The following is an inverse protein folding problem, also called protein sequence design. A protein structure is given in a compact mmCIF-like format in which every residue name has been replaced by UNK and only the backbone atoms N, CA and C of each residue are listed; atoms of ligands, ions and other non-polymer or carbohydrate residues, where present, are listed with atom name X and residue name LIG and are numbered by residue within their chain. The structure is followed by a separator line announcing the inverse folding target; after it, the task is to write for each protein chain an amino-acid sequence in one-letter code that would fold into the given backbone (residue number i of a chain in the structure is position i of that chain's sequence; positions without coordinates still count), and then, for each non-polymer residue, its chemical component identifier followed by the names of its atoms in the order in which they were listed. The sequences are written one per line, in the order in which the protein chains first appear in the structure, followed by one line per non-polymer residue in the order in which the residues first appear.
data_IF_893564261293
#
_entry.id   IF_893564261293
#
_cell.length_a   1.000
_cell.length_b   1.000
_cell.length_c   1.000
_cell.angle_alpha   90.00
_cell.angle_beta   90.00
_cell.angle_gamma   90.00
#
_symmetry.space_group_name_H-M   'P 1'
#
loop_
_entity.id
_entity.type
_entity.pdbx_description
1 polymer ?
#
# COMPACT_ATOMS: atom_id res chain seq x y z
N UNK A 1 -25.96 -3.65 10.32
CA UNK A 1 -25.32 -3.42 9.52
C UNK A 1 -25.10 -1.98 9.86
N UNK A 2 -23.28 -1.83 9.37
CA UNK A 2 -23.32 -0.44 9.21
C UNK A 2 -23.90 0.23 8.67
N UNK A 3 -24.09 1.96 8.71
CA UNK A 3 -24.42 2.91 8.42
C UNK A 3 -24.07 3.27 6.99
N UNK A 4 -24.22 3.04 5.87
CA UNK A 4 -23.04 3.26 4.39
C UNK A 4 -23.51 4.57 3.98
N UNK A 5 -24.80 5.12 4.27
CA UNK A 5 -25.33 6.56 3.72
C UNK A 5 -23.82 7.74 3.50
N UNK A 6 -23.17 7.84 4.43
CA UNK A 6 -21.88 8.61 4.88
C UNK A 6 -20.98 8.26 3.51
N UNK A 7 -21.28 7.17 3.02
CA UNK A 7 -19.75 6.39 2.42
C UNK A 7 -20.67 6.89 0.80
N UNK A 8 -21.82 6.94 0.71
CA UNK A 8 -22.24 7.31 -0.96
C UNK A 8 -22.02 8.75 -1.67
N UNK A 9 -21.79 9.79 -0.79
CA UNK A 9 -21.27 11.17 -1.80
C UNK A 9 -20.30 10.83 -1.46
N UNK A 10 -18.80 10.19 -0.57
CA UNK A 10 -17.60 9.95 -0.67
C UNK A 10 -17.02 9.33 -1.91
N UNK A 11 -18.26 8.18 -2.09
CA UNK A 11 -18.10 7.35 -3.35
C UNK A 11 -18.02 8.19 -4.75
N UNK A 12 -19.16 8.66 -4.66
CA UNK A 12 -19.60 9.95 -5.90
C UNK A 12 -18.43 10.68 -6.10
N UNK A 13 -17.64 11.29 -5.30
CA UNK A 13 -16.56 11.99 -5.18
C UNK A 13 -15.44 11.18 -5.94
N UNK A 14 -15.03 10.04 -5.66
CA UNK A 14 -13.71 9.46 -5.88
C UNK A 14 -14.43 8.75 -6.95
N UNK A 15 -15.65 8.42 -7.70
CA UNK A 15 -15.85 8.23 -9.07
C UNK A 15 -15.90 9.33 -9.92
N UNK A 16 -16.10 10.46 -9.47
CA UNK A 16 -15.94 11.68 -10.58
C UNK A 16 -14.40 12.22 -10.71
N UNK A 17 -13.79 11.83 -9.41
CA UNK A 17 -11.75 12.34 -9.72
C UNK A 17 -11.73 11.24 -10.56
N UNK A 18 -11.76 9.75 -10.58
CA UNK A 18 -11.64 8.65 -11.58
C UNK A 18 -11.92 9.00 -13.01
N UNK A 19 -13.09 9.67 -13.14
CA UNK A 19 -13.73 10.13 -13.92
C UNK A 19 -13.26 11.81 -14.76
N UNK A 20 -13.02 12.41 -13.83
CA UNK A 20 -12.30 13.48 -14.37
C UNK A 20 -10.64 13.25 -14.74
N UNK A 21 -10.08 12.10 -13.94
CA UNK A 21 -8.61 11.84 -14.30
C UNK A 21 -8.41 11.35 -15.79
N UNK A 22 -9.70 10.39 -16.04
CA UNK A 22 -9.29 9.91 -17.47
C UNK A 22 -9.65 10.89 -18.61
N UNK A 23 -10.88 11.76 -18.46
CA UNK A 23 -11.12 13.01 -19.33
C UNK A 23 -9.57 13.79 -19.81
N UNK A 24 -9.55 14.29 -18.17
CA UNK A 24 -7.76 15.15 -18.62
C UNK A 24 -6.83 14.27 -19.37
N UNK A 25 -6.43 13.36 -18.89
CA UNK A 25 -5.55 12.34 -19.38
C UNK A 25 -6.26 12.35 -21.16
N UNK A 26 -7.18 12.24 -21.50
CA UNK A 26 -8.01 11.26 -22.65
C UNK A 26 -7.48 12.93 -23.68
N UNK A 27 -7.83 14.08 -23.17
CA UNK A 27 -8.14 15.73 -24.19
C UNK A 27 -6.89 15.78 -23.79
N UNK A 28 -5.60 15.58 -23.30
CA UNK A 28 -4.40 15.99 -23.06
C UNK A 28 -3.62 15.50 -24.22
N UNK A 29 -4.26 13.95 -24.50
CA UNK A 29 -3.28 12.59 -25.41
C UNK A 29 -2.28 12.30 -24.66
N UNK A 30 -2.48 11.83 -23.02
CA UNK A 30 -1.57 11.92 -21.99
C UNK A 30 -2.10 10.49 -21.10
N UNK A 31 -3.36 9.39 -21.70
CA UNK A 31 -3.64 8.46 -21.70
C UNK A 31 -2.89 7.33 -21.42
N UNK A 32 -1.27 7.34 -21.49
CA UNK A 32 -0.27 6.16 -21.20
C UNK A 32 -0.75 5.05 -20.68
N UNK A 33 -0.90 5.25 -19.25
CA UNK A 33 -1.46 4.53 -18.04
C UNK A 33 -0.34 3.30 -18.25
N UNK A 34 0.81 3.70 -18.20
CA UNK A 34 1.99 3.03 -17.95
C UNK A 34 2.39 1.41 -17.84
N UNK A 35 1.33 1.61 -16.41
CA UNK A 35 1.67 0.80 -15.21
C UNK A 35 0.50 -0.47 -15.85
N UNK A 36 -0.65 0.09 -15.78
CA UNK A 36 -1.42 -1.17 -16.64
C UNK A 36 -1.31 -1.92 -17.87
N UNK A 37 -0.81 -0.58 -18.81
CA UNK A 37 -0.57 -1.19 -20.06
C UNK A 37 0.71 -2.55 -19.47
N UNK A 38 1.84 -2.39 -19.05
CA UNK A 38 2.83 -3.44 -18.77
C UNK A 38 1.77 -4.81 -18.32
N UNK A 39 0.81 -4.32 -17.26
CA UNK A 39 -0.51 -5.26 -17.14
C UNK A 39 -0.85 -6.17 -18.11
N UNK A 40 -1.70 -5.44 -19.05
CA UNK A 40 -2.21 -5.67 -19.69
C UNK A 40 -1.56 -6.43 -21.47
N UNK A 41 -0.62 -6.38 -21.46
CA UNK A 41 0.58 -6.56 -22.79
C UNK A 41 1.35 -8.12 -22.65
N UNK A 42 1.64 -7.58 -21.11
CA UNK A 42 2.12 -9.23 -20.31
C UNK A 42 0.99 -10.01 -20.35
N UNK A 43 -0.43 -10.15 -20.15
CA UNK A 43 -1.45 -11.06 -20.16
C UNK A 43 -2.09 -11.54 -21.34
N UNK A 44 -1.84 -10.52 -22.66
CA UNK A 44 -1.57 -10.46 -23.84
C UNK A 44 -0.94 -11.70 -24.19
N UNK A 45 0.41 -11.37 -23.87
CA UNK A 45 1.47 -11.86 -24.38
C UNK A 45 1.29 -13.56 -23.91
N UNK A 46 0.52 -13.79 -22.69
CA UNK A 46 0.19 -15.32 -21.93
C UNK A 46 -0.68 -15.44 -22.59
N UNK A 47 -1.92 -14.72 -23.40
CA UNK A 47 -2.87 -15.53 -24.14
C UNK A 47 -2.28 -15.92 -25.52
N UNK A 48 -1.37 -15.56 -25.86
CA UNK A 48 -1.21 -15.94 -27.33
C UNK A 48 0.37 -16.66 -27.28
N UNK A 49 1.04 -16.83 -26.01
CA UNK A 49 2.05 -17.81 -25.77
C UNK A 49 3.19 -17.37 -26.73
N UNK A 50 3.08 -16.14 -25.75
CA UNK A 50 4.48 -15.21 -26.04
C UNK A 50 5.53 -14.79 -25.02
N UNK A 51 6.44 -14.62 -25.11
CA UNK A 51 7.54 -14.54 -23.60
C UNK A 51 6.91 -13.14 -23.13
N UNK A 52 6.53 -13.50 -21.25
CA UNK A 52 5.96 -12.42 -20.46
C UNK A 52 7.25 -11.71 -20.07
N UNK A 53 8.39 -12.19 -19.54
CA UNK A 53 8.97 -11.77 -18.51
C UNK A 53 10.47 -11.15 -19.16
N UNK A 54 11.14 -10.26 -19.22
CA UNK A 54 12.09 -9.79 -19.82
C UNK A 54 11.69 -9.15 -21.14
N UNK A 55 10.71 -8.45 -21.30
CA UNK A 55 10.18 -8.27 -22.32
C UNK A 55 10.18 -6.75 -21.98
N UNK A 56 9.72 -5.79 -22.80
CA UNK A 56 9.44 -4.41 -22.60
C UNK A 56 8.30 -4.10 -23.08
N UNK A 57 7.18 -3.53 -22.15
CA UNK A 57 5.98 -3.03 -22.39
C UNK A 57 5.64 -1.70 -21.87
N UNK A 58 5.39 -1.00 -23.01
CA UNK A 58 5.72 0.71 -23.06
C UNK A 58 6.46 0.94 -23.29
N UNK A 59 6.98 1.81 -21.90
CA UNK A 59 8.40 2.82 -22.68
C UNK A 59 9.60 2.17 -21.89
N UNK A 60 10.42 2.21 -22.21
CA UNK A 60 11.81 1.75 -22.45
C UNK A 60 12.33 1.15 -20.68
N UNK A 61 11.29 1.19 -20.01
CA UNK A 61 11.61 0.42 -18.37
C UNK A 61 10.61 -0.22 -18.42
N UNK A 62 9.46 -0.57 -19.14
CA UNK A 62 8.07 -1.19 -18.61
C UNK A 62 8.09 -2.56 -18.38
N UNK A 63 8.81 -3.47 -17.33
CA UNK A 63 9.17 -4.75 -17.34
C UNK A 63 8.06 -5.35 -16.32
N UNK A 64 7.24 -6.68 -16.59
CA UNK A 64 6.16 -6.98 -16.21
C UNK A 64 7.23 -7.26 -15.09
N UNK A 65 7.33 -7.27 -13.83
CA UNK A 65 8.06 -7.80 -12.38
C UNK A 65 6.77 -8.68 -11.54
N UNK A 66 5.33 -9.29 -12.21
CA UNK A 66 4.49 -9.15 -10.48
C UNK A 66 4.60 -10.91 -11.12
N UNK A 67 4.02 -11.48 -10.03
CA UNK A 67 3.95 -13.18 -9.86
C UNK A 67 2.95 -13.59 -11.22
N UNK A 68 3.48 -14.69 -11.76
CA UNK A 68 2.84 -15.20 -12.93
C UNK A 68 1.42 -15.34 -13.01
N UNK A 69 0.84 -15.34 -11.60
CA UNK A 69 -0.71 -15.93 -11.38
C UNK A 69 -1.63 -14.29 -11.47
N UNK A 70 -0.60 -13.22 -11.29
CA UNK A 70 -1.49 -11.93 -11.37
C UNK A 70 -1.54 -11.72 -12.73
N UNK A 71 -1.41 -12.62 -13.77
CA UNK A 71 -1.59 -12.53 -15.27
C UNK A 71 -3.38 -12.85 -15.40
N UNK A 72 -3.13 -13.60 -14.72
CA UNK A 72 -4.76 -14.15 -14.80
C UNK A 72 -6.03 -13.27 -14.63
N UNK A 73 -5.67 -12.40 -13.61
CA UNK A 73 -6.44 -11.03 -12.84
C UNK A 73 -6.59 -10.04 -14.46
N UNK A 74 -5.60 -10.02 -14.99
CA UNK A 74 -5.67 -8.94 -16.42
C UNK A 74 -5.64 -9.47 -17.54
N UNK A 75 -5.95 -10.73 -17.41
CA UNK A 75 -6.58 -11.63 -18.90
C UNK A 75 -8.01 -11.43 -19.35
N UNK A 76 -8.68 -10.52 -18.29
CA UNK A 76 -10.32 -10.57 -19.02
C UNK A 76 -10.06 -9.27 -20.19
N UNK A 77 -9.19 -8.51 -19.48
CA UNK A 77 -8.84 -6.91 -20.14
C UNK A 77 -8.20 -7.39 -21.94
N UNK A 78 -7.70 -8.37 -21.59
CA UNK A 78 -7.11 -8.56 -23.46
C UNK A 78 -8.46 -8.65 -24.04
N UNK A 79 -9.45 -9.13 -23.66
CA UNK A 79 -10.56 -9.42 -25.05
C UNK A 79 -11.20 -7.71 -25.53
N UNK A 80 -10.61 -6.56 -24.68
CA UNK A 80 -10.99 -5.16 -25.15
C UNK A 80 -10.04 -4.49 -25.69
N UNK A 81 -10.44 -3.62 -26.70
CA UNK A 81 -9.23 -2.35 -26.55
C UNK A 81 -8.52 -2.05 -25.69
N UNK A 82 -7.32 -1.83 -25.80
CA UNK A 82 -6.67 -0.94 -24.55
C UNK A 82 -7.05 0.26 -24.04
N UNK A 83 -7.93 1.40 -24.71
CA UNK A 83 -8.38 2.38 -24.32
C UNK A 83 -9.64 1.87 -23.75
N UNK A 84 -10.39 1.08 -23.73
CA UNK A 84 -11.50 0.87 -22.96
C UNK A 84 -11.29 0.05 -21.89
N UNK A 85 -9.94 -1.16 -22.01
CA UNK A 85 -9.77 -1.65 -20.98
C UNK A 85 -8.91 -0.76 -19.47
N UNK A 86 -8.21 0.00 -20.21
CA UNK A 86 -7.79 1.56 -19.70
C UNK A 86 -8.82 2.19 -18.36
N UNK A 87 -9.73 2.77 -19.37
CA UNK A 87 -10.74 3.38 -18.82
C UNK A 87 -11.85 2.05 -17.49
N UNK A 88 -11.91 1.17 -18.06
CA UNK A 88 -12.46 0.29 -16.89
C UNK A 88 -11.55 0.36 -15.72
N UNK A 89 -9.90 0.11 -16.06
CA UNK A 89 -9.13 -0.09 -15.02
C UNK A 89 -9.26 1.11 -13.97
N UNK A 90 -9.01 2.32 -14.85
CA UNK A 90 -9.46 3.50 -13.75
C UNK A 90 -10.63 3.16 -13.12
N UNK A 91 -11.60 2.92 -13.40
CA UNK A 91 -13.02 3.00 -12.60
C UNK A 91 -12.86 2.21 -11.58
N UNK A 92 -12.14 0.57 -11.25
CA UNK A 92 -11.49 -0.14 -10.82
C UNK A 92 -11.16 0.41 -9.88
N UNK A 93 -10.00 0.90 -10.32
CA UNK A 93 -9.12 1.96 -9.11
C UNK A 93 -9.98 2.76 -8.19
N UNK A 94 -10.84 3.41 -8.49
CA UNK A 94 -11.86 4.28 -7.71
C UNK A 94 -13.04 3.35 -6.55
N UNK A 95 -13.42 2.28 -7.40
CA UNK A 95 -14.10 1.04 -6.64
C UNK A 95 -13.62 0.56 -5.43
N UNK A 96 -11.99 0.18 -5.76
CA UNK A 96 -10.94 -0.53 -4.98
C UNK A 96 -10.86 0.73 -3.55
N UNK A 97 -10.55 1.99 -4.12
CA UNK A 97 -10.61 2.92 -2.92
C UNK A 97 -11.11 2.88 -2.37
N UNK A 98 -12.78 3.20 -2.72
CA UNK A 98 -14.15 3.17 -1.96
C UNK A 98 -14.41 2.47 -1.03
N UNK A 99 -14.20 0.95 -1.64
CA UNK A 99 -13.98 -0.03 -0.63
C UNK A 99 -12.83 -0.13 0.18
N UNK A 100 -12.02 0.23 -0.21
CA UNK A 100 -10.97 0.45 1.07
C UNK A 100 -10.92 1.46 1.95
N UNK A 101 -11.07 2.72 1.86
CA UNK A 101 -12.15 3.76 3.45
C UNK A 101 -13.12 3.07 4.00
N UNK A 102 -13.99 2.39 3.27
CA UNK A 102 -15.36 1.33 3.94
C UNK A 102 -14.57 0.49 5.02
N UNK A 103 -13.43 -0.49 4.55
CA UNK A 103 -12.85 -1.47 5.35
C UNK A 103 -11.86 -0.69 6.34
N UNK A 104 -11.55 0.48 6.52
CA UNK A 104 -10.26 0.69 7.17
C UNK A 104 -11.38 1.75 8.45
N UNK A 105 -11.82 2.46 7.89
CA UNK A 105 -13.30 3.07 8.97
C UNK A 105 -13.61 1.75 9.98
N UNK A 106 -14.46 0.53 9.04
CA UNK A 106 -14.77 -0.60 9.98
C UNK A 106 -14.37 -0.57 10.74
N UNK A 107 -12.66 -0.73 10.63
CA UNK A 107 -11.43 -1.24 11.68
C UNK A 107 -11.31 -0.42 12.66
N UNK A 108 -11.38 0.89 12.34
CA UNK A 108 -11.14 1.87 13.15
C UNK A 108 -12.56 1.68 14.52
N UNK A 109 -13.59 1.67 13.78
CA UNK A 109 -14.67 1.60 14.68
C UNK A 109 -14.53 0.66 15.80
N UNK A 110 -14.03 -0.45 15.23
CA UNK A 110 -13.70 -1.74 16.14
C UNK A 110 -12.48 -1.49 17.43
N UNK A 111 -11.65 -0.05 16.42
CA UNK A 111 -10.40 -0.05 17.73
C UNK A 111 -10.94 1.33 18.21
N UNK A 112 -11.81 2.18 17.97
CA UNK A 112 -12.05 3.38 18.36
C UNK A 112 -13.34 3.98 18.66
N UNK A 113 -14.52 2.51 20.03
CA UNK A 113 -15.69 2.83 20.12
C UNK A 113 -16.39 4.01 20.25
N UNK A 114 -17.38 4.63 19.36
CA UNK A 114 -18.31 5.91 19.64
C UNK A 114 -17.56 6.50 18.24
N UNK A 115 -16.57 6.69 17.39
CA UNK A 115 -15.62 7.16 16.61
C UNK A 115 -16.64 8.38 15.75
N UNK A 116 -17.20 9.53 15.91
CA UNK A 116 -17.99 10.50 15.40
C UNK A 116 -17.80 10.91 13.65
N UNK A 117 -18.40 11.40 12.94
CA UNK A 117 -18.00 11.66 11.41
C UNK A 117 -17.26 10.77 10.77
N UNK A 118 -17.88 9.83 10.06
CA UNK A 118 -17.17 8.64 8.88
C UNK A 118 -16.92 9.55 7.72
N UNK A 119 -18.38 10.22 7.38
CA UNK A 119 -17.75 11.24 6.03
C UNK A 119 -16.62 11.95 5.83
N UNK A 120 -16.84 13.47 7.00
CA UNK A 120 -15.99 13.79 7.03
C UNK A 120 -14.04 13.60 6.93
N UNK A 121 -13.98 12.69 8.15
CA UNK A 121 -12.96 11.88 8.09
C UNK A 121 -12.69 11.22 6.81
N UNK A 122 -13.25 10.40 6.00
CA UNK A 122 -12.84 9.84 4.91
C UNK A 122 -12.51 10.80 3.90
N UNK A 123 -13.51 12.04 3.28
CA UNK A 123 -12.64 12.97 2.60
C UNK A 123 -11.43 13.49 3.27
N UNK A 124 -11.47 13.48 4.38
CA UNK A 124 -9.83 14.41 4.65
C UNK A 124 -8.79 13.17 4.43
N UNK A 125 -9.52 11.95 4.48
CA UNK A 125 -8.50 11.35 4.04
C UNK A 125 -7.88 10.94 2.92
N UNK A 126 -8.97 11.09 1.82
CA UNK A 126 -8.68 11.39 0.68
C UNK A 126 -8.24 12.17 -0.06
N UNK A 127 -8.09 13.86 0.24
CA UNK A 127 -7.15 14.93 0.64
C UNK A 127 -5.82 14.79 0.72
N UNK A 128 -5.91 13.94 1.94
CA UNK A 128 -4.47 13.69 2.36
C UNK A 128 -3.03 12.70 1.26
N UNK A 129 -3.84 12.13 0.82
CA UNK A 129 -3.62 11.04 -0.70
C UNK A 129 -3.50 11.68 -1.99
N UNK A 130 -4.23 12.74 -2.01
CA UNK A 130 -5.05 12.88 -3.43
C UNK A 130 -3.79 13.64 -4.48
N UNK A 131 -2.58 13.93 -3.94
CA UNK A 131 -1.16 13.83 -5.02
C UNK A 131 -0.95 12.41 -5.35
N UNK A 132 -0.95 11.45 -4.20
CA UNK A 132 -0.49 9.98 -4.72
C UNK A 132 -1.59 9.35 -5.70
N UNK A 133 -2.80 9.54 -5.10
CA UNK A 133 -3.76 9.32 -5.98
C UNK A 133 -3.64 9.41 -7.36
N UNK A 134 -3.81 10.55 -7.70
CA UNK A 134 -3.48 11.19 -9.06
C UNK A 134 -2.57 10.40 -9.78
N UNK A 135 -1.53 10.19 -9.29
CA UNK A 135 -0.18 9.51 -9.91
C UNK A 135 -0.93 7.94 -10.09
N UNK A 136 -1.32 7.20 -9.17
CA UNK A 136 -1.86 5.92 -9.40
C UNK A 136 -3.19 5.99 -10.61
N UNK A 137 -3.93 6.99 -10.61
CA UNK A 137 -4.98 6.68 -11.65
C UNK A 137 -4.26 7.34 -12.72
N UNK A 138 -3.65 8.20 -13.30
CA UNK A 138 -2.84 8.11 -14.35
C UNK A 138 -1.37 7.21 -14.80
N UNK A 139 -1.13 6.20 -13.64
CA UNK A 139 -0.36 5.16 -14.08
C UNK A 139 -1.39 3.60 -14.27
N UNK A 140 -2.66 3.77 -13.89
CA UNK A 140 -3.17 2.52 -13.80
C UNK A 140 -2.89 1.63 -12.92
N UNK A 141 -2.19 1.52 -11.87
CA UNK A 141 -1.57 0.56 -10.96
C UNK A 141 -1.93 0.09 -10.15
N UNK A 142 -2.07 -0.91 -9.49
CA UNK A 142 -2.80 -2.23 -8.78
C UNK A 142 -2.88 -1.93 -7.20
N UNK A 143 -2.06 -0.62 -6.87
CA UNK A 143 -1.89 -0.44 -5.52
C UNK A 143 -2.99 -0.02 -4.49
N UNK A 144 -4.04 0.46 -5.03
CA UNK A 144 -5.41 0.47 -4.35
C UNK A 144 -5.57 -0.85 -3.92
N UNK A 145 -5.54 -1.68 -5.15
CA UNK A 145 -6.39 -3.42 -4.70
C UNK A 145 -5.74 -3.94 -3.72
N UNK A 146 -4.15 -3.30 -3.25
CA UNK A 146 -3.26 -4.32 -2.25
C UNK A 146 -3.41 -3.33 -0.84
N UNK A 147 -3.92 -2.08 -1.09
CA UNK A 147 -4.03 -1.85 0.12
C UNK A 147 -5.46 -1.77 0.60
N UNK A 148 -6.18 -2.60 -0.13
CA UNK A 148 -7.41 -2.90 0.30
C UNK A 148 -7.38 -4.45 0.85
N UNK A 149 -6.66 -5.09 -0.01
CA UNK A 149 -6.68 -6.39 0.64
C UNK A 149 -6.13 -6.68 2.17
N UNK A 150 -4.73 -5.43 1.87
CA UNK A 150 -4.18 -5.48 3.33
C UNK A 150 -5.29 -5.26 4.66
N UNK A 151 -5.66 -3.80 4.50
CA UNK A 151 -6.81 -3.26 5.18
C UNK A 151 -7.57 -4.31 5.78
N UNK A 152 -8.00 -5.35 4.26
CA UNK A 152 -9.72 -6.02 5.11
C UNK A 152 -8.71 -7.69 5.30
N UNK A 153 -7.43 -7.78 5.45
CA UNK A 153 -6.55 -8.42 6.18
C UNK A 153 -7.02 -8.08 7.64
N UNK A 154 -6.11 -7.00 8.08
CA UNK A 154 -6.26 -6.20 9.37
C UNK A 154 -7.94 -6.49 9.68
N UNK A 155 -9.07 -5.75 8.86
CA UNK A 155 -10.40 -6.01 9.64
C UNK A 155 -10.86 -7.98 10.07
N UNK A 156 -10.73 -8.72 8.99
CA UNK A 156 -11.00 -9.74 9.02
C UNK A 156 -10.05 -10.54 10.42
N UNK A 157 -8.83 -9.96 10.78
CA UNK A 157 -8.31 -10.62 12.00
C UNK A 157 -8.69 -9.57 13.24
N UNK A 158 -9.44 -8.48 12.91
CA UNK A 158 -9.67 -8.34 14.33
C UNK A 158 -10.93 -8.77 14.38
N UNK A 159 -11.83 -9.38 13.37
CA UNK A 159 -12.89 -9.99 13.29
C UNK A 159 -12.96 -11.38 13.71
N UNK A 160 -12.14 -11.65 14.37
CA UNK A 160 -11.58 -13.37 14.65
C UNK A 160 -11.51 -14.07 13.49
N UNK A 161 -12.04 -13.66 11.89
CA UNK A 161 -11.63 -14.55 10.90
C UNK A 161 -9.79 -14.91 10.24
N UNK A 162 -9.92 -15.64 11.32
CA UNK A 162 -7.80 -15.68 10.50
C UNK A 162 -7.81 -16.68 9.83
N UNK A 163 -8.74 -17.22 8.79
CA UNK A 163 -8.64 -17.90 7.67
C UNK A 163 -8.41 -17.22 6.65
N UNK A 164 -9.90 -16.09 6.02
CA UNK A 164 -9.63 -15.50 5.15
C UNK A 164 -8.47 -13.94 5.67
N UNK A 165 -8.39 -13.53 6.89
CA UNK A 165 -7.51 -13.07 6.90
C UNK A 165 -6.03 -13.29 6.38
N UNK A 166 -5.81 -14.55 6.72
CA UNK A 166 -4.40 -15.48 6.35
C UNK A 166 -4.52 -15.25 4.86
N UNK A 167 -5.87 -15.87 4.24
CA UNK A 167 -5.85 -15.80 2.64
C UNK A 167 -5.86 -14.20 2.10
N UNK A 168 -6.13 -13.31 2.43
CA UNK A 168 -6.26 -12.30 1.74
C UNK A 168 -4.69 -11.87 1.97
N UNK A 169 -3.80 -11.97 3.06
CA UNK A 169 -2.17 -11.51 2.90
C UNK A 169 -1.33 -12.51 2.36
N UNK A 170 -1.74 -13.84 1.92
CA UNK A 170 -0.94 -14.89 1.22
C UNK A 170 -1.41 -13.99 -0.54
N UNK A 171 -2.44 -13.60 -0.82
CA UNK A 171 -2.39 -13.00 -1.84
C UNK A 171 -1.81 -11.26 -2.02
N UNK A 172 -1.94 -10.60 -1.04
CA UNK A 172 -0.71 -9.28 -0.97
C UNK A 172 0.94 -9.90 -1.45
N UNK A 173 1.26 -11.22 -0.56
CA UNK A 173 2.68 -11.14 -0.45
C UNK A 173 2.89 -11.86 -1.57
N UNK A 174 2.21 -12.73 -2.39
CA UNK A 174 1.99 -13.31 -4.10
C UNK A 174 2.00 -12.14 -4.60
N UNK A 175 1.35 -10.87 -4.63
CA UNK A 175 1.82 -9.74 -5.87
C UNK A 175 2.59 -9.06 -5.36
N UNK A 176 2.71 -8.46 -4.47
CA UNK A 176 4.21 -7.55 -3.82
C UNK A 176 5.16 -8.23 -2.70
N UNK A 177 5.88 -8.94 -2.69
CA UNK A 177 6.53 -9.95 -1.72
C UNK A 177 7.30 -9.06 -0.90
N UNK A 178 8.35 -8.09 -1.31
CA UNK A 178 8.27 -6.73 -0.22
C UNK A 178 7.15 -6.21 0.75
N UNK A 179 6.28 -6.74 0.88
CA UNK A 179 5.40 -6.43 1.91
C UNK A 179 5.14 -7.63 2.84
N UNK A 180 6.24 -8.37 2.56
CA UNK A 180 6.18 -10.03 3.78
C UNK A 180 6.70 -9.69 4.89
N UNK A 181 7.33 -8.18 5.09
CA UNK A 181 7.80 -7.32 6.48
C UNK A 181 6.69 -7.16 6.69
N UNK A 182 5.12 -7.20 7.02
CA UNK A 182 4.04 -7.64 7.96
C UNK A 182 3.69 -8.83 8.47
N UNK A 183 4.62 -9.95 8.76
CA UNK A 183 4.62 -10.86 8.89
C UNK A 183 5.30 -10.99 10.57
N UNK A 184 5.96 -9.82 10.14
CA UNK A 184 7.05 -10.07 12.00
C UNK A 184 5.82 -9.57 12.70
N UNK A 185 4.84 -8.90 12.52
CA UNK A 185 4.32 -8.43 13.71
C UNK A 185 3.04 -9.77 13.86
N UNK A 186 2.96 -10.54 13.01
CA UNK A 186 2.20 -11.97 13.13
C UNK A 186 2.89 -13.12 13.48
N UNK A 187 4.22 -12.98 13.58
CA UNK A 187 5.06 -14.00 13.97
C UNK A 187 5.28 -13.99 15.52
N UNK A 188 5.61 -12.86 15.83
CA UNK A 188 5.83 -12.10 17.52
C UNK A 188 4.38 -12.90 18.11
N UNK A 189 2.96 -12.49 17.52
CA UNK A 189 1.99 -12.93 18.37
C UNK A 189 1.63 -14.41 18.68
N UNK A 190 2.05 -15.01 17.64
CA UNK A 190 1.83 -15.77 17.01
C UNK A 190 0.73 -16.64 16.69
N UNK A 191 -0.02 -15.90 15.42
CA UNK A 191 -0.86 -16.11 14.55
C UNK A 191 -0.69 -16.88 13.56
N UNK A 192 -0.66 -18.16 14.30
CA UNK A 192 -0.26 -19.73 13.21
C UNK A 192 -1.25 -20.28 12.60
N UNK A 193 -2.24 -19.74 12.76
CA UNK A 193 -3.08 -19.72 11.51
C UNK A 193 -3.34 -19.04 10.42
N UNK A 194 -3.04 -17.77 10.83
CA UNK A 194 -2.94 -16.52 9.81
C UNK A 194 -2.06 -17.00 8.88
N UNK A 195 -0.98 -17.21 9.24
CA UNK A 195 0.37 -18.07 8.87
C UNK A 195 0.38 -19.01 8.28
N UNK A 196 -0.53 -20.24 8.30
CA UNK A 196 -0.52 -21.10 7.74
C UNK A 196 -1.61 -21.01 6.74
N UNK A 197 -2.66 -20.51 6.54
CA UNK A 197 -3.34 -20.30 5.58
C UNK A 197 -2.85 -18.91 4.71
N UNK A 198 -2.24 -17.92 4.66
CA UNK A 198 -1.18 -17.60 4.10
C UNK A 198 -0.35 -17.98 3.00
N UNK A 199 0.35 -18.86 3.86
CA UNK A 199 1.29 -20.01 3.55
C UNK A 199 0.63 -20.57 2.56
N UNK A 200 -0.24 -21.32 2.70
CA UNK A 200 -1.39 -22.41 1.71
C UNK A 200 -1.57 -21.39 0.56
N UNK A 201 -2.00 -20.12 0.96
CA UNK A 201 -2.49 -19.13 -0.11
C UNK A 201 -1.09 -19.24 -1.63
N UNK A 202 -0.18 -18.36 -0.77
CA UNK A 202 0.99 -18.32 -1.53
C UNK A 202 1.32 -19.94 -2.18
N UNK A 203 1.66 -21.13 -2.05
CA UNK A 203 1.76 -22.45 -2.39
C UNK A 203 1.20 -22.55 -3.67
N UNK A 204 -0.85 -22.51 -3.61
CA UNK A 204 -1.42 -22.36 -4.26
C UNK A 204 -1.16 -21.59 -5.49
N UNK A 205 -1.21 -19.94 -5.17
CA UNK A 205 -0.67 -19.13 -6.17
C UNK A 205 0.37 -19.48 -7.20
N UNK A 206 1.60 -19.72 -6.32
CA UNK A 206 2.50 -20.54 -7.36
C UNK A 206 2.26 -21.04 -8.19
N UNK A 207 2.03 -22.29 -7.54
CA UNK A 207 1.25 -23.67 -8.57
C UNK A 207 0.17 -23.32 -9.57
N UNK A 208 -1.10 -22.30 -9.30
CA UNK A 208 -1.26 -22.14 -10.12
C UNK A 208 -0.75 -21.97 -11.74
N UNK A 209 0.01 -21.20 -11.72
CA UNK A 209 0.74 -21.32 -13.45
C UNK A 209 1.00 -22.96 -14.42
N UNK A 210 1.62 -24.00 -13.06
CA UNK A 210 1.64 -24.70 -13.53
C UNK A 210 0.48 -25.94 -14.11
N UNK A 211 -0.10 -25.50 -13.06
CA UNK A 211 -1.61 -26.28 -13.24
C UNK A 211 -2.31 -25.83 -14.36
N UNK A 212 -2.57 -24.60 -14.70
CA UNK A 212 -3.10 -24.11 -16.10
C UNK A 212 -2.24 -24.06 -17.58
N UNK A 213 -1.33 -23.93 -16.99
CA UNK A 213 -0.09 -23.54 -18.59
C UNK A 213 0.85 -24.78 -18.75
N UNK A 214 0.42 -25.95 -18.15
CA UNK A 214 1.49 -27.07 -18.08
C UNK A 214 2.54 -26.67 -17.52
N UNK A 215 3.15 -27.85 -16.53
CA UNK A 215 4.23 -28.22 -15.81
C UNK A 215 5.40 -27.34 -16.40
N UNK A 216 5.74 -27.80 -18.12
CA UNK A 216 7.12 -27.12 -18.09
C UNK A 216 7.36 -25.66 -18.86
N UNK A 217 5.61 -25.06 -19.02
CA UNK A 217 5.38 -23.42 -19.28
C UNK A 217 5.83 -23.04 -18.23
N UNK A 218 4.56 -23.48 -16.70
CA UNK A 218 4.58 -22.75 -16.04
C UNK A 218 5.29 -22.76 -14.81
N UNK A 219 6.62 -23.57 -15.07
CA UNK A 219 7.88 -23.60 -14.30
C UNK A 219 8.51 -22.77 -14.64
N UNK A 220 9.10 -22.81 -16.37
CA UNK A 220 9.46 -21.62 -16.92
C UNK A 220 9.07 -20.07 -16.53
N UNK A 221 7.59 -19.80 -16.54
CA UNK A 221 7.60 -18.88 -16.32
C UNK A 221 7.70 -18.11 -14.38
N UNK A 222 7.65 -19.16 -13.82
CA UNK A 222 8.11 -18.68 -12.41
C UNK A 222 9.73 -18.96 -12.08
N UNK A 223 10.54 -19.50 -13.17
CA UNK A 223 12.16 -19.38 -12.98
C UNK A 223 12.57 -17.83 -13.92
N UNK A 224 11.64 -17.77 -14.88
CA UNK A 224 12.31 -15.93 -15.57
C UNK A 224 11.49 -15.00 -14.64
N UNK A 225 10.76 -15.41 -13.92
CA UNK A 225 9.37 -13.96 -12.93
C UNK A 225 10.86 -13.85 -11.64
N UNK A 226 11.57 -14.61 -11.05
CA UNK A 226 12.76 -14.66 -10.32
C UNK A 226 13.72 -13.83 -11.00
N UNK A 227 14.30 -14.08 -12.19
CA UNK A 227 15.03 -13.51 -12.83
C UNK A 227 14.78 -12.05 -13.15
N UNK A 228 13.60 -11.96 -13.44
CA UNK A 228 12.98 -10.58 -13.76
C UNK A 228 12.89 -9.86 -12.44
N UNK A 229 12.92 -10.29 -11.60
CA UNK A 229 13.16 -9.39 -10.00
C UNK A 229 14.18 -8.88 -9.32
N UNK A 230 14.95 -9.72 -10.11
CA UNK A 230 16.25 -9.43 -9.58
C UNK A 230 17.02 -8.27 -10.70
N UNK A 231 16.39 -8.59 -11.27
CA UNK A 231 16.94 -7.48 -12.63
C UNK A 231 16.58 -6.05 -11.99
N UNK A 232 14.87 -5.98 -12.00
CA UNK A 232 14.13 -4.47 -11.72
C UNK A 232 15.00 -3.76 -10.55
N UNK A 233 15.15 -4.90 -9.30
CA UNK A 233 15.71 -4.26 -8.12
C UNK A 233 17.49 -3.51 -8.53
N UNK A 234 17.66 -3.99 -9.83
CA UNK A 234 18.94 -3.44 -9.89
C UNK A 234 19.22 -2.09 -11.02
N UNK A 235 18.04 -1.76 -11.59
CA UNK A 235 17.60 -0.59 -12.38
C UNK A 235 16.74 0.60 -12.35
N UNK A 236 16.41 0.34 -10.79
CA UNK A 236 15.35 1.01 -10.37
C UNK A 236 16.46 2.31 -9.22
N UNK A 237 16.37 3.60 -9.01
CA UNK A 237 16.37 4.35 -8.16
C UNK A 237 15.45 5.01 -7.61
N UNK A 238 15.24 5.37 -6.27
CA UNK A 238 14.06 5.80 -5.32
C UNK A 238 14.97 6.81 -4.76
N UNK A 239 14.96 8.15 -4.35
CA UNK A 239 15.43 9.13 -3.34
C UNK A 239 14.56 8.95 -2.16
N UNK A 240 13.60 8.06 -2.09
CA UNK A 240 12.37 8.27 -0.63
C UNK A 240 12.53 7.29 0.13
N UNK A 241 13.81 6.36 -0.23
CA UNK A 241 14.22 5.04 0.57
C UNK A 241 15.52 5.75 1.92
N UNK A 242 15.55 5.16 2.80
CA UNK A 242 16.37 5.45 3.61
C UNK A 242 17.63 5.64 3.46
N UNK A 243 18.00 4.23 2.90
CA UNK A 243 19.57 4.36 1.93
C UNK A 243 19.99 5.38 1.39
N UNK A 244 19.03 6.00 0.18
CA UNK A 244 19.32 6.69 -0.51
C UNK A 244 19.25 8.55 0.19
N UNK A 245 18.34 8.46 1.06
CA UNK A 245 18.32 9.67 2.20
C UNK A 245 19.19 9.75 3.07
N UNK A 246 19.62 8.92 3.64
CA UNK A 246 21.49 8.51 4.46
C UNK A 246 22.21 9.01 3.17
N UNK A 247 22.37 7.88 2.30
CA UNK A 247 23.33 8.72 1.46
C UNK A 247 23.26 9.78 0.60
N UNK A 248 22.21 10.48 0.61
CA UNK A 248 22.55 12.21 0.34
C UNK A 248 22.40 13.13 1.47
N UNK A 249 22.36 12.56 2.91
CA UNK A 249 22.68 13.39 3.78
C UNK A 249 24.08 13.34 4.29
N UNK A 250 24.69 12.27 4.21
CA UNK A 250 25.98 11.88 4.70
C UNK A 250 26.97 11.69 3.84
N UNK A 251 27.09 11.87 2.17
CA UNK A 251 28.05 11.45 1.74
C UNK A 251 27.86 9.99 1.49
N UNK A 252 27.89 9.30 2.24
CA UNK A 252 27.95 7.91 2.42
C UNK A 252 27.35 7.22 1.02
N UNK A 253 28.06 6.44 0.05
CA UNK A 253 27.43 5.58 -0.89
C UNK A 253 26.47 4.54 -0.29
N UNK A 254 25.35 4.17 -1.30
CA UNK A 254 24.24 3.17 -1.06
C UNK A 254 24.85 1.90 -1.20
N UNK A 255 24.65 1.23 -0.66
CA UNK A 255 25.25 -0.56 -0.92
C UNK A 255 24.09 -1.48 -0.62
N UNK A 256 23.84 -2.28 -1.10
CA UNK A 256 23.10 -3.12 -0.50
C UNK A 256 22.82 -4.28 0.65
N UNK A 257 24.04 -3.98 1.12
CA UNK A 257 24.31 -4.57 2.33
C UNK A 257 24.07 -3.46 3.33
N UNK A 258 23.91 -2.52 3.00
CA UNK A 258 23.32 -1.12 4.16
C UNK A 258 21.70 -0.99 3.89
N UNK A 259 21.24 -1.25 2.61
CA UNK A 259 19.77 -1.21 2.53
C UNK A 259 19.36 -2.47 3.42
N UNK A 260 20.02 -4.12 3.31
CA UNK A 260 19.47 -5.18 4.02
C UNK A 260 19.97 -4.85 5.69
N UNK A 261 20.63 -4.60 6.06
CA UNK A 261 21.19 -3.25 7.12
C UNK A 261 19.57 -2.78 7.80
N UNK A 262 19.34 -1.86 7.36
CA UNK A 262 18.08 -0.95 7.47
C UNK A 262 16.86 -1.37 7.58
N UNK A 263 16.40 -2.85 6.83
CA UNK A 263 15.37 -3.61 6.58
C UNK A 263 15.60 -4.51 7.75
N UNK A 264 16.88 -4.78 8.34
CA UNK A 264 17.07 -5.89 9.73
C UNK A 264 16.93 -5.11 10.76
N UNK A 265 17.21 -3.89 10.91
CA UNK A 265 16.62 -3.56 12.06
C UNK A 265 15.55 -2.04 12.40
N UNK A 266 15.01 -2.53 10.94
CA UNK A 266 13.16 -1.65 11.09
C UNK A 266 12.76 -3.35 11.75
N UNK A 267 13.51 -4.23 11.19
CA UNK A 267 12.16 -5.73 11.16
C UNK A 267 12.65 -5.97 12.81
N UNK A 268 13.77 -5.63 13.40
CA UNK A 268 14.22 -5.64 14.59
C UNK A 268 13.44 -4.37 15.92
N UNK A 269 13.10 -3.31 15.28
CA UNK A 269 12.19 -2.43 15.97
C UNK A 269 10.44 -3.11 16.13
N UNK A 270 9.85 -3.42 15.24
CA UNK A 270 8.64 -3.46 14.76
C UNK A 270 8.42 -4.80 15.36
N UNK A 271 9.07 -5.92 15.68
CA UNK A 271 9.80 -7.14 16.87
C UNK A 271 9.86 -6.28 18.10
N UNK A 272 10.07 -6.05 18.47
CA UNK A 272 10.16 -5.39 19.89
C UNK A 272 9.08 -4.54 20.25
N UNK A 273 8.48 -3.32 19.39
CA UNK A 273 7.47 -2.79 19.52
C UNK A 273 5.99 -3.81 19.73
N UNK A 274 6.17 -5.48 18.98
CA UNK A 274 4.93 -5.45 18.73
C UNK A 274 5.35 -6.55 20.34
N UNK A 275 6.10 -7.35 20.23
CA UNK A 275 6.70 -7.86 21.84
C UNK A 275 6.47 -7.12 22.94
N UNK A 276 6.56 -6.16 23.29
CA UNK A 276 6.19 -4.99 24.23
C UNK A 276 4.43 -4.83 24.43
N UNK A 277 3.88 -4.60 23.35
CA UNK A 277 2.29 -4.51 23.06
C UNK A 277 2.16 -5.94 23.75
N UNK A 278 2.52 -7.27 23.26
CA UNK A 278 1.74 -9.02 23.51
C UNK A 278 2.07 -8.69 24.78
N UNK A 279 2.69 -8.44 25.57
CA UNK A 279 3.65 -8.31 27.20
C UNK A 279 2.61 -7.32 27.54
N UNK A 280 1.74 -6.29 27.13
CA UNK A 280 1.08 -5.61 28.06
C UNK A 280 -0.08 -6.08 28.12
N UNK A 281 -0.63 -6.76 26.38
CA UNK A 281 -2.15 -7.34 26.63
C UNK A 281 -2.12 -8.42 27.34
N UNK A 282 -1.07 -9.12 27.70
CA UNK A 282 -1.22 -10.50 28.79
C UNK A 282 -1.64 -9.62 30.22
N UNK A 283 -1.40 -8.04 30.32
CA UNK A 283 -1.93 -7.44 31.71
C UNK A 283 -2.88 -6.92 31.65
N UNK A 284 -3.78 -6.73 30.58
CA UNK A 284 -5.43 -6.53 30.01
C UNK A 284 -5.32 -5.17 29.78
N UNK A 285 -4.80 -5.11 28.74
CA UNK A 285 -4.94 -3.76 28.55
C UNK A 285 -5.04 -3.85 26.61
N UNK A 286 -6.53 -4.03 25.66
CA UNK A 286 -6.66 -2.76 24.35
C UNK A 286 -6.32 -4.01 23.31
N UNK A 287 -6.33 -5.04 23.28
CA UNK A 287 -5.51 -6.07 22.20
C UNK A 287 -5.51 -5.71 20.46
N UNK A 288 -6.66 -5.46 20.28
CA UNK A 288 -7.25 -4.91 18.68
C UNK A 288 -6.52 -3.99 18.35
N UNK A 289 -6.62 -2.98 19.17
CA UNK A 289 -5.74 -1.46 18.80
C UNK A 289 -4.48 -1.91 18.40
N UNK A 290 -3.71 -2.02 19.36
CA UNK A 290 -2.39 -2.59 19.17
C UNK A 290 -2.02 -3.23 17.66
N UNK A 291 -2.34 -4.49 17.86
CA UNK A 291 -2.54 -5.21 16.56
C UNK A 291 -2.88 -4.75 15.05
N UNK A 292 -4.11 -3.91 14.98
CA UNK A 292 -4.26 -3.15 13.51
C UNK A 292 -3.25 -1.98 13.68
N UNK A 293 -2.61 -1.13 14.60
CA UNK A 293 -1.61 -0.44 14.40
C UNK A 293 -0.35 -1.09 14.18
N UNK A 294 0.01 -1.73 14.53
CA UNK A 294 1.24 -2.82 14.42
C UNK A 294 1.29 -3.04 12.73
N UNK A 295 0.44 -3.97 11.83
CA UNK A 295 0.37 -4.35 10.87
C UNK A 295 -0.02 -2.96 10.01
N UNK A 296 -0.15 -2.15 10.51
CA UNK A 296 -0.49 -0.33 9.65
C UNK A 296 0.64 -0.14 9.29
N UNK A 297 1.66 0.34 10.63
CA UNK A 297 2.67 0.51 10.71
C UNK A 297 3.50 0.10 10.13
N UNK A 298 3.66 -1.48 10.04
CA UNK A 298 4.20 -2.54 9.05
C UNK A 298 4.48 -1.74 7.46
N UNK A 299 2.70 -1.80 6.71
CA UNK A 299 2.71 -1.76 5.85
C UNK A 299 3.02 0.02 5.13
N UNK A 300 3.32 0.91 6.07
CA UNK A 300 3.05 2.41 5.64
C UNK A 300 4.68 2.46 5.63
N UNK A 301 5.43 1.76 6.37
CA UNK A 301 6.85 1.27 6.84
C UNK A 301 7.95 0.88 5.43
N UNK A 302 7.05 0.05 4.35
CA UNK A 302 7.65 -0.71 3.27
C UNK A 302 8.24 0.28 2.29
N UNK A 303 7.43 1.62 1.49
CA UNK A 303 8.25 2.64 1.01
C UNK A 303 9.29 2.93 1.30
N UNK A 304 9.61 3.44 2.62
CA UNK A 304 10.88 3.71 3.43
C UNK A 304 11.75 2.91 3.14
N UNK A 305 11.47 1.76 3.01
CA UNK A 305 12.90 0.36 3.29
C UNK A 305 13.13 -0.33 2.06
N UNK A 306 12.24 0.08 0.67
CA UNK A 306 12.30 -0.24 -0.30
C UNK A 306 12.63 0.30 -1.42
N UNK A 307 13.54 0.08 -2.45
CA UNK A 307 13.28 1.19 -3.77
C UNK A 307 12.12 0.58 -4.38
N UNK A 308 11.12 1.57 -4.06
CA UNK A 308 9.78 1.89 -5.17
C UNK A 308 9.36 3.43 -5.95
N UNK A 309 8.32 3.23 -6.27
CA UNK A 309 8.24 4.25 -6.68
C UNK A 309 6.78 5.18 -5.80
N UNK A 310 6.24 6.57 -6.08
CA UNK A 310 5.84 7.54 -5.16
C UNK A 310 4.66 7.10 -4.51
N UNK A 311 4.10 6.70 -5.38
CA UNK A 311 2.49 6.38 -5.07
C UNK A 311 1.86 5.03 -4.09
N UNK A 312 3.75 4.07 -4.17
CA UNK A 312 3.42 3.23 -2.75
C UNK A 312 3.16 3.65 -1.24
N UNK A 313 3.90 5.28 -1.40
CA UNK A 313 3.49 5.85 0.26
C UNK A 313 1.98 5.93 0.26
N UNK A 314 0.59 5.44 -0.70
CA UNK A 314 -0.53 5.58 -0.64
C UNK A 314 -0.70 4.53 0.70
N UNK A 315 0.35 3.45 0.96
CA UNK A 315 0.11 2.68 1.71
C UNK A 315 0.31 2.81 3.41
N UNK A 316 0.73 4.02 3.70
CA UNK A 316 0.24 4.87 4.77
C UNK A 316 -1.02 5.00 5.15
N UNK A 317 -2.28 5.13 4.20
CA UNK A 317 -3.73 5.77 4.14
C UNK A 317 -4.33 5.19 5.75
N UNK A 318 -4.26 3.73 6.42
CA UNK A 318 -4.62 3.40 6.95
C UNK A 318 -4.03 3.75 8.38
N UNK A 319 -3.00 4.68 8.14
CA UNK A 319 -2.46 5.65 9.59
C UNK A 319 -2.69 7.15 9.50
N UNK A 320 -3.08 7.21 8.56
CA UNK A 320 -3.76 8.74 8.08
C UNK A 320 -5.16 8.58 8.64
N UNK A 321 -6.17 7.66 8.44
CA UNK A 321 -7.10 7.82 8.97
C UNK A 321 -7.21 7.55 10.41
N UNK A 322 -6.18 7.21 11.18
CA UNK A 322 -5.96 6.73 12.23
C UNK A 322 -5.81 7.77 13.11
N UNK A 323 -5.25 8.76 12.57
CA UNK A 323 -4.25 10.00 13.52
C UNK A 323 -5.80 10.97 13.20
N UNK A 324 -6.41 11.10 12.20
CA UNK A 324 -7.61 11.88 11.88
C UNK A 324 -8.53 11.14 12.64
N UNK A 325 -8.76 10.12 13.29
CA UNK A 325 -9.68 9.40 14.21
C UNK A 325 -9.32 9.66 15.61
N UNK A 326 -8.18 9.67 15.50
CA UNK A 326 -7.48 10.27 17.50
C UNK A 326 -8.19 11.78 17.13
N UNK A 327 -7.95 12.91 16.44
CA UNK A 327 -7.96 14.12 16.17
C UNK A 327 -9.75 14.84 16.36
N UNK A 328 -10.28 13.60 15.31
CA UNK A 328 -11.61 14.01 15.73
C UNK A 328 -12.19 13.67 17.05
N UNK A 329 -11.82 12.45 17.36
CA UNK A 329 -11.93 12.18 19.18
C UNK A 329 -11.74 13.00 20.05
N UNK A 330 -10.35 13.84 19.84
CA UNK A 330 -9.68 14.73 21.12
C UNK A 330 -9.55 16.19 20.52
N UNK A 331 -9.31 16.48 19.42
CA UNK A 331 -8.47 17.28 18.82
C UNK A 331 -7.72 17.93 19.61
N UNK A 332 -6.63 17.13 19.40
CA UNK A 332 -4.94 17.23 20.44
C UNK A 332 -4.11 18.38 19.45
N UNK A 333 -4.03 19.03 19.69
CA UNK A 333 -3.18 20.53 18.95
C UNK A 333 -1.96 20.19 18.45
N UNK A 334 -1.23 19.37 18.90
CA UNK A 334 0.40 18.89 18.91
C UNK A 334 0.04 17.79 17.94
N UNK A 335 -0.70 17.06 18.11
CA UNK A 335 -0.86 15.57 17.04
C UNK A 335 -1.03 16.73 15.53
N UNK A 336 -2.51 17.45 15.83
CA UNK A 336 -2.38 18.39 14.58
C UNK A 336 -1.62 18.95 13.67
N UNK A 337 -0.74 19.32 14.72
CA UNK A 337 0.44 20.51 13.81
C UNK A 337 1.49 19.53 13.52
N UNK A 338 1.76 18.63 14.24
CA UNK A 338 3.02 17.81 13.67
C UNK A 338 1.99 16.93 12.57
N UNK A 339 0.95 16.80 12.25
CA UNK A 339 0.27 15.94 11.41
C UNK A 339 0.21 16.98 10.11
N UNK A 340 0.06 18.47 10.25
CA UNK A 340 -0.19 19.10 8.95
C UNK A 340 1.43 19.59 8.43
N UNK A 341 2.52 19.43 9.46
CA UNK A 341 3.84 19.38 8.93
C UNK A 341 4.26 18.04 8.37
N UNK A 342 3.67 17.13 9.09
CA UNK A 342 3.91 15.54 8.01
C UNK A 342 3.04 15.65 6.76
N UNK A 343 2.22 15.92 6.40
CA UNK A 343 1.64 16.11 5.63
C UNK A 343 1.50 17.62 4.40
N UNK A 344 2.79 18.33 4.76
CA UNK A 344 3.47 19.42 3.76
C UNK A 344 4.31 18.67 3.15
N UNK A 345 5.11 17.47 3.89
CA UNK A 345 6.31 16.95 3.25
C UNK A 345 6.11 15.93 2.62
N UNK A 346 4.30 15.34 2.96
CA UNK A 346 4.33 14.63 1.81
C UNK A 346 3.23 14.46 0.94
N UNK A 347 3.26 15.51 0.57
CA UNK A 347 2.74 16.70 -1.15
C UNK A 347 3.34 16.75 -2.07
N UNK A 348 4.85 16.66 -1.43
CA UNK A 348 6.05 17.33 -2.40
C UNK A 348 6.04 17.05 -3.78
N UNK A 349 5.44 15.59 -4.24
CA UNK A 349 5.41 15.22 -5.43
C UNK A 349 4.19 16.01 -6.55
N UNK A 350 4.37 17.13 -6.57
CA UNK A 350 3.43 17.31 -7.53
C UNK A 350 4.02 19.19 -8.21
N UNK A 351 4.73 18.77 -9.45
CA UNK A 351 4.82 20.05 -9.89
C UNK A 351 4.06 20.94 -10.07
N UNK A 352 2.87 20.65 -10.71
CA UNK A 352 1.26 21.79 -10.08
C UNK A 352 1.81 22.81 -9.21
N UNK A 353 1.74 22.22 -8.31
CA UNK A 353 1.93 22.76 -6.42
C UNK A 353 3.41 23.75 -6.25
N UNK A 354 4.20 22.95 -6.83
CA UNK A 354 5.45 23.73 -6.10
C UNK A 354 6.40 24.34 -7.68
N UNK A 355 5.95 23.85 -8.56
CA UNK A 355 7.60 24.28 -9.78
C UNK A 355 8.38 22.83 -10.10
N UNK A 356 8.69 22.78 -11.55
CA UNK A 356 9.56 21.33 -11.79
C UNK A 356 10.82 21.84 -10.84
N UNK A 357 11.30 22.91 -10.74
CA UNK A 357 12.72 22.92 -10.33
C UNK A 357 12.79 23.23 -8.50
N UNK A 358 11.81 23.12 -8.03
CA UNK A 358 11.40 23.02 -6.40
C UNK A 358 11.28 21.53 -6.41
N UNK A 359 10.17 20.89 -7.40
CA UNK A 359 10.42 19.48 -6.78
C UNK A 359 11.02 18.63 -7.08
N UNK A 360 11.93 19.00 -8.04
CA UNK A 360 13.37 18.27 -8.74
C UNK A 360 14.25 17.96 -7.54
N UNK A 361 14.23 19.07 -6.76
CA UNK A 361 14.94 19.32 -5.22
C UNK A 361 14.54 18.96 -4.41
N UNK A 362 13.32 18.86 -4.05
CA UNK A 362 12.47 18.39 -2.78
C UNK A 362 12.68 16.57 -3.03
N UNK A 363 12.95 16.15 -4.60
CA UNK A 363 12.89 14.57 -4.40
C UNK A 363 14.52 14.60 -4.84
N UNK A 364 15.25 14.95 -4.36
CA UNK A 364 16.90 14.48 -4.61
C UNK A 364 16.93 14.66 -3.37
N UNK A 365 16.48 15.51 -2.35
CA UNK A 365 16.20 15.24 -1.12
C UNK A 365 15.04 14.28 -0.15
N UNK A 366 14.83 13.43 -1.21
CA UNK A 366 13.51 12.62 -0.50
C UNK A 366 12.62 12.67 0.64
N UNK A 367 12.44 13.88 0.21
CA UNK A 367 11.12 14.67 1.23
C UNK A 367 9.66 13.73 1.34
N UNK A 368 9.80 13.50 0.70
CA UNK A 368 8.16 12.26 0.29
C UNK A 368 8.65 11.24 1.21
N UNK A 369 9.50 10.54 1.33
CA UNK A 369 10.00 9.69 2.25
C UNK A 369 10.31 10.26 3.58
N UNK A 370 10.79 11.43 3.90
CA UNK A 370 11.01 12.28 5.40
C UNK A 370 9.30 12.26 5.68
N UNK A 371 8.51 13.09 5.07
CA UNK A 371 6.99 13.00 5.27
C UNK A 371 6.23 11.99 5.86
N UNK A 372 6.75 10.91 4.94
CA UNK A 372 5.81 9.32 5.75
C UNK A 372 6.65 9.01 6.80
N UNK A 373 8.00 9.14 7.05
CA UNK A 373 8.47 8.99 8.72
C UNK A 373 7.98 9.64 9.89
N UNK A 374 8.13 11.09 9.72
CA UNK A 374 6.80 12.15 10.50
C UNK A 374 5.88 11.67 10.58
N UNK A 375 5.16 11.20 9.38
CA UNK A 375 3.61 10.50 9.54
C UNK A 375 3.21 9.42 10.29
N UNK A 376 4.53 8.59 10.37
CA UNK A 376 4.22 6.90 11.00
C UNK A 376 5.32 7.35 12.46
N UNK A 377 5.63 8.35 13.15
CA UNK A 377 5.72 8.91 14.29
C UNK A 377 4.50 9.76 14.81
N UNK A 378 4.03 10.56 14.02
CA UNK A 378 2.68 11.01 14.42
C UNK A 378 1.71 10.16 14.88
N UNK A 379 1.53 9.30 13.99
CA UNK A 379 0.56 8.07 14.55
C UNK A 379 0.89 7.31 15.51
N UNK A 380 2.40 7.29 15.72
CA UNK A 380 2.88 6.55 17.34
C UNK A 380 2.33 7.58 18.08
N UNK A 381 2.53 8.71 18.19
CA UNK A 381 2.17 9.60 19.32
C UNK A 381 1.18 9.35 19.84
N UNK A 382 -0.08 9.18 18.68
CA UNK A 382 -1.75 9.21 18.67
C UNK A 382 -1.80 8.16 19.17
N UNK A 383 -1.02 7.07 19.18
CA UNK A 383 -1.50 5.67 19.46
C UNK A 383 -1.20 5.78 20.76
N UNK A 384 -0.03 6.40 21.44
CA UNK A 384 0.39 6.38 22.83
C UNK A 384 -0.29 7.27 23.93
N UNK A 385 -0.64 8.42 22.86
CA UNK A 385 -1.97 9.14 23.82
C UNK A 385 -3.29 8.56 24.02
N UNK A 386 -3.55 7.81 22.73
CA UNK A 386 -5.04 7.26 22.38
C UNK A 386 -5.18 5.86 23.79
N UNK A 387 -4.15 5.20 24.16
CA UNK A 387 -4.18 3.99 25.04
C UNK A 387 -4.09 4.88 26.84
N UNK A 388 -3.45 6.07 26.85
CA UNK A 388 -2.93 6.60 28.14
C UNK A 388 -4.90 7.15 28.98
N UNK A 389 -6.07 6.58 28.24
CA UNK A 389 -6.87 8.05 28.79
C UNK A 389 -8.24 6.90 28.29
N UNK A 390 -7.97 5.39 28.00
CA UNK A 390 -9.22 4.81 28.01
C UNK A 390 -9.41 4.21 29.56
N UNK A 391 -9.22 4.71 30.36
CA UNK A 391 -9.66 4.38 31.73
C UNK A 391 -10.73 5.48 32.61
N UNK A 392 -11.43 6.44 31.42
CA UNK A 392 -12.59 7.59 31.92
C UNK A 392 -12.55 8.02 31.09
N UNK A 393 -13.69 7.38 30.28
CA UNK A 393 -15.02 7.68 29.72
C UNK A 393 -15.96 7.24 29.97
N UNK A 394 -16.78 7.66 31.02
CA UNK A 394 -18.36 7.67 31.58
C UNK A 394 -18.97 8.83 31.09
#
# INVERSE_FOLDING_TARGET
MQDLRPFRAFALVVVLLAVASLLLDHLNGRLWLNDFRVYYMAADHLRHGLPVYNEVFGEDTGLYKYAPVVLYFFLPYTYLPFEVAGAIHCLVIGVLLTVCFVVVERSLQRIVPGLPRTGPRAFLGLLCIVVLLARELHLGNINAGLILLAAAGVERLLAGNRRTAGFLWGVVWLVKPYLLLMIVPMVVRREGQVLRTAAISLAIGLALPVLVQGPSTGWALTRTWVGSMQYHTQVMFSPDHLGAMLSSYTGMASSTLMDAGIIAVAGLLLCALTWRNTRREAVGNGPLRDRAFELWLAMALVPNLVITDQQHFMFALPLVLFILAHLFTRRDPMVLALFLLAMLLYATRSSDLWGSALEDRLMGWGVLGMGNILLMGVALLAWRRGAATGGNIR
#
